data_IF_691318024762
#
_entry.id   IF_691318024762
#
_cell.length_a   1.000
_cell.length_b   1.000
_cell.length_c   1.000
_cell.angle_alpha   90.00
_cell.angle_beta   90.00
_cell.angle_gamma   90.00
#
_symmetry.space_group_name_H-M   'P 1'
#
loop_
_entity.id
_entity.type
_entity.pdbx_description
1 polymer ?
#
# COMPACT_ATOMS: atom_id res chain seq x y z
N UNK A 1 4.29 -18.68 4.43
CA UNK A 1 4.20 -18.09 2.98
C UNK A 1 4.48 -16.66 3.44
N UNK A 2 5.57 -15.87 3.13
CA UNK A 2 5.89 -13.99 3.29
C UNK A 2 5.28 -13.43 1.96
N UNK A 3 4.46 -12.42 2.22
CA UNK A 3 3.79 -11.41 1.48
C UNK A 3 4.30 -10.43 1.80
N UNK A 4 4.93 -9.47 0.15
CA UNK A 4 5.42 -7.96 0.22
C UNK A 4 4.04 -7.05 -0.27
N UNK A 5 4.28 -5.93 0.41
CA UNK A 5 2.92 -5.13 -0.04
C UNK A 5 3.87 -3.84 -0.27
N UNK A 6 3.90 -3.75 -1.50
CA UNK A 6 4.41 -1.89 -1.83
C UNK A 6 3.10 -0.99 -2.35
N UNK A 7 2.86 -0.02 -2.01
CA UNK A 7 2.04 1.12 -2.70
C UNK A 7 2.92 2.66 -2.70
N UNK A 8 3.39 2.77 -3.86
CA UNK A 8 3.40 3.71 -4.10
C UNK A 8 2.84 4.85 -4.79
N UNK A 9 2.59 6.12 -3.90
CA UNK A 9 1.91 7.06 -3.99
C UNK A 9 2.05 8.27 -4.66
N UNK A 10 1.48 8.56 -6.15
CA UNK A 10 2.01 9.18 -6.86
C UNK A 10 0.81 10.28 -6.68
N UNK A 11 0.63 11.92 -7.73
CA UNK A 11 -0.08 12.82 -6.97
C UNK A 11 -1.47 12.60 -7.38
N UNK A 12 -1.75 11.76 -8.60
CA UNK A 12 -3.07 11.25 -9.51
C UNK A 12 -3.48 9.91 -9.00
N UNK A 13 -2.33 8.88 -9.10
CA UNK A 13 -3.02 7.44 -8.85
C UNK A 13 -1.55 7.15 -7.16
N UNK A 14 -1.77 5.87 -7.08
CA UNK A 14 -1.45 4.99 -5.99
C UNK A 14 -1.43 3.79 -7.07
N UNK A 15 -0.46 2.94 -6.75
CA UNK A 15 -0.37 1.70 -7.86
C UNK A 15 0.50 0.73 -6.58
N UNK A 16 -0.19 -0.53 -5.96
CA UNK A 16 -0.47 -1.25 -5.08
C UNK A 16 0.62 -2.72 -6.06
N UNK A 17 1.62 -3.25 -5.29
CA UNK A 17 2.02 -4.60 -5.57
C UNK A 17 1.73 -5.46 -4.41
N UNK A 18 1.54 -6.72 -4.66
CA UNK A 18 1.50 -7.65 -3.65
C UNK A 18 2.51 -8.98 -4.13
N UNK A 19 3.61 -9.09 -3.49
CA UNK A 19 4.43 -10.24 -4.02
C UNK A 19 4.68 -10.81 -3.24
N UNK A 20 5.62 -12.62 -3.60
CA UNK A 20 5.83 -13.46 -2.45
C UNK A 20 6.98 -13.34 -2.24
N UNK A 21 7.64 -14.18 -1.99
CA UNK A 21 9.04 -14.58 -1.50
C UNK A 21 10.14 -14.83 -2.47
N UNK A 22 9.56 -15.21 -3.49
CA UNK A 22 10.26 -15.40 -4.46
C UNK A 22 10.12 -14.08 -5.70
N UNK A 23 9.73 -12.89 -4.93
CA UNK A 23 9.69 -11.68 -5.90
C UNK A 23 8.43 -11.95 -7.31
N UNK A 24 7.61 -12.94 -7.35
CA UNK A 24 6.33 -13.05 -8.31
C UNK A 24 5.42 -12.11 -7.89
N UNK A 25 4.96 -11.14 -8.71
CA UNK A 25 3.56 -10.69 -8.43
C UNK A 25 2.23 -11.21 -8.44
N UNK A 26 1.71 -11.24 -7.06
CA UNK A 26 0.25 -11.87 -7.24
C UNK A 26 -0.53 -11.06 -7.56
N UNK A 27 -0.69 -10.04 -6.71
CA UNK A 27 -1.51 -8.73 -7.53
C UNK A 27 -1.09 -7.56 -7.38
N UNK A 28 -2.20 -6.70 -8.44
CA UNK A 28 -1.24 -5.40 -8.76
C UNK A 28 -2.55 -4.50 -9.47
N UNK A 29 -2.63 -3.57 -8.41
CA UNK A 29 -3.72 -2.90 -8.30
C UNK A 29 -3.28 -1.10 -8.98
N UNK A 30 -4.42 -0.52 -9.62
CA UNK A 30 -4.28 0.79 -9.68
C UNK A 30 -5.35 1.83 -9.41
N UNK A 31 -5.24 2.57 -8.51
CA UNK A 31 -6.21 3.36 -7.54
C UNK A 31 -5.82 4.65 -8.02
N UNK A 32 -7.17 5.30 -8.24
CA UNK A 32 -7.08 6.72 -8.29
C UNK A 32 -7.32 7.51 -7.30
N UNK A 33 -6.11 8.71 -7.25
CA UNK A 33 -6.46 8.99 -6.09
C UNK A 33 -7.08 10.61 -6.49
N UNK A 34 -8.56 10.64 -5.93
CA UNK A 34 -9.29 12.05 -6.53
C UNK A 34 -9.23 12.86 -5.59
N UNK A 35 -8.20 13.29 -4.83
CA UNK A 35 -7.24 15.10 -4.53
C UNK A 35 -7.37 14.55 -2.70
N UNK A 36 -7.20 13.18 -2.17
CA UNK A 36 -7.32 12.37 -1.13
C UNK A 36 -7.00 11.10 -0.83
N UNK A 37 -5.19 11.62 -1.05
CA UNK A 37 -4.59 10.76 -0.90
C UNK A 37 -4.39 9.91 0.09
N UNK A 38 -4.64 10.89 1.53
CA UNK A 38 -4.65 10.10 2.37
C UNK A 38 -5.46 8.66 2.71
N UNK A 39 -6.95 9.09 2.33
CA UNK A 39 -7.91 8.49 2.48
C UNK A 39 -7.97 7.33 1.38
N UNK A 40 -7.57 7.23 0.26
CA UNK A 40 -6.79 6.42 -0.89
C UNK A 40 -6.70 5.49 -0.21
N UNK A 41 -5.17 5.85 0.44
CA UNK A 41 -4.72 4.55 0.75
C UNK A 41 -5.18 3.80 2.13
N UNK A 42 -5.66 4.91 2.85
CA UNK A 42 -6.37 3.41 3.83
C UNK A 42 -7.26 2.82 3.56
N UNK A 43 -8.09 3.53 2.17
CA UNK A 43 -9.24 2.03 1.88
C UNK A 43 -8.21 0.82 1.11
N UNK A 44 -7.39 1.64 0.61
CA UNK A 44 -6.04 0.55 -0.09
C UNK A 44 -5.73 -0.83 0.67
N UNK A 45 -5.42 -0.05 2.11
CA UNK A 45 -4.67 -1.44 2.96
C UNK A 45 -6.44 -1.78 3.63
N UNK A 46 -7.45 -1.17 4.02
CA UNK A 46 -8.09 -1.95 4.32
C UNK A 46 -9.13 -3.22 3.51
N UNK A 47 -8.96 -3.34 2.34
CA UNK A 47 -9.35 -4.12 1.42
C UNK A 47 -8.52 -4.94 1.55
N UNK A 48 -7.12 -5.16 1.56
CA UNK A 48 -6.64 -5.85 1.35
C UNK A 48 -6.23 -6.71 2.75
N UNK A 49 -6.13 -6.32 3.96
CA UNK A 49 -6.32 -6.57 4.99
C UNK A 49 -7.33 -7.38 5.41
N UNK A 50 -8.58 -7.09 4.63
CA UNK A 50 -9.87 -7.87 5.11
C UNK A 50 -9.28 -9.34 4.08
N UNK A 51 -8.92 -9.65 3.13
CA UNK A 51 -8.60 -10.70 2.66
C UNK A 51 -7.38 -11.48 2.93
N UNK A 52 -6.39 -10.43 3.30
CA UNK A 52 -4.99 -11.15 3.37
C UNK A 52 -4.47 -10.85 5.45
N UNK A 53 -4.29 -11.73 6.27
CA UNK A 53 -4.14 -11.23 7.78
C UNK A 53 -2.78 -10.93 7.73
N UNK A 54 -2.35 -9.67 8.66
CA UNK A 54 -1.30 -8.75 8.64
C UNK A 54 -0.35 -9.81 9.09
N UNK A 55 -0.34 -10.37 9.43
CA UNK A 55 0.97 -11.63 10.08
C UNK A 55 0.79 -12.27 8.96
N UNK A 56 0.56 -12.17 7.87
CA UNK A 56 1.12 -12.90 6.15
C UNK A 56 2.05 -11.95 6.06
N UNK A 57 1.83 -10.53 6.09
CA UNK A 57 2.91 -9.89 5.15
C UNK A 57 4.65 -9.37 6.03
N UNK A 58 5.13 -9.72 5.26
CA UNK A 58 6.68 -9.87 5.88
C UNK A 58 6.80 -8.04 5.72
N UNK A 59 6.65 -7.30 5.10
CA UNK A 59 6.75 -5.89 4.96
C UNK A 59 5.96 -5.08 4.27
N UNK A 60 5.70 -3.62 4.78
CA UNK A 60 4.65 -3.12 4.11
C UNK A 60 5.73 -1.74 3.72
N UNK A 61 5.40 -1.36 2.86
CA UNK A 61 6.62 -0.18 2.21
C UNK A 61 5.83 0.77 1.39
N UNK A 62 5.69 2.01 1.11
CA UNK A 62 4.99 3.31 0.55
C UNK A 62 6.48 3.99 0.21
N UNK A 63 6.20 4.69 -1.13
CA UNK A 63 6.70 5.38 -1.74
C UNK A 63 6.17 6.12 -2.47
N UNK A 64 6.92 7.61 -2.87
CA UNK A 64 6.66 8.42 -3.50
C UNK A 64 5.95 9.42 -2.89
N UNK A 65 5.19 10.55 -3.31
CA UNK A 65 5.24 12.29 -3.36
C UNK A 65 4.89 11.94 -1.68
N UNK A 66 4.28 10.87 -1.23
CA UNK A 66 2.67 10.66 -0.18
C UNK A 66 3.86 10.67 1.56
N UNK A 67 5.19 10.96 1.50
CA UNK A 67 6.12 10.22 2.36
C UNK A 67 5.60 10.94 3.69
N UNK A 68 4.96 12.29 3.35
CA UNK A 68 4.50 13.03 4.88
C UNK A 68 3.67 12.50 5.32
N UNK A 69 2.46 12.58 4.25
CA UNK A 69 1.53 11.99 4.52
C UNK A 69 1.03 10.54 5.20
N UNK A 70 2.12 9.63 4.78
CA UNK A 70 2.61 8.28 5.26
C UNK A 70 3.08 8.62 6.58
N UNK A 71 3.97 9.55 7.06
CA UNK A 71 3.91 9.64 8.45
C UNK A 71 2.60 9.88 9.25
N UNK A 72 1.86 10.92 8.59
CA UNK A 72 1.00 10.83 9.69
C UNK A 72 -0.21 9.84 9.63
N UNK A 73 -0.13 8.85 8.24
CA UNK A 73 -0.93 7.53 8.45
C UNK A 73 -0.81 6.72 9.75
N UNK A 74 0.87 6.58 9.24
CA UNK A 74 1.32 5.47 10.06
C UNK A 74 1.52 5.73 11.90
N UNK A 75 1.33 7.26 12.04
CA UNK A 75 1.19 7.62 13.29
C UNK A 75 2.72 8.20 13.65
N UNK A 76 3.54 8.76 12.65
CA UNK A 76 4.50 8.85 12.81
C UNK A 76 5.06 10.40 12.95
N UNK A 77 5.78 10.87 12.99
CA UNK A 77 6.13 12.85 13.21
C UNK A 77 6.98 13.16 11.79
#
# INVERSE_FOLDING_TARGET
KRLYLGIDVGSVSANTIIMDDHQEVLEEHYTRIKGQPLQTVQKILEEILQRIPLEEFQSISFTGIGGKLLSELLGGN
#
